data_IF_187228182202
#
_entry.id   IF_187228182202
#
_cell.length_a   1.000
_cell.length_b   1.000
_cell.length_c   1.000
_cell.angle_alpha   90.00
_cell.angle_beta   90.00
_cell.angle_gamma   90.00
#
_symmetry.space_group_name_H-M   'P 1'
#
loop_
_entity.id
_entity.type
_entity.pdbx_description
1 polymer ?
#
# COMPACT_ATOMS: atom_id res chain seq x y z
N UNK A 1 15.42 23.05 -6.14
CA UNK A 1 16.48 22.52 -4.77
C UNK A 1 16.58 24.04 -4.53
N UNK A 2 17.32 24.91 -4.97
CA UNK A 2 17.28 26.45 -4.36
C UNK A 2 16.38 27.00 -3.55
N UNK A 3 14.86 27.59 -3.90
CA UNK A 3 14.07 27.29 -2.85
C UNK A 3 13.11 26.85 -2.05
N UNK A 4 13.71 24.88 -1.74
CA UNK A 4 13.66 24.48 -0.72
C UNK A 4 14.33 24.87 0.01
N UNK A 5 16.00 24.92 -0.14
CA UNK A 5 16.82 25.04 0.76
C UNK A 5 16.89 26.51 1.46
N UNK A 6 16.13 27.19 1.15
CA UNK A 6 15.91 28.78 1.18
C UNK A 6 14.64 28.39 2.58
N UNK A 7 13.73 27.63 1.89
CA UNK A 7 12.25 27.66 3.11
C UNK A 7 12.37 26.69 4.03
N UNK A 8 13.86 25.86 3.90
CA UNK A 8 14.06 24.95 4.91
C UNK A 8 14.84 25.98 6.18
N UNK A 9 15.90 26.51 5.53
CA UNK A 9 16.69 27.68 6.51
C UNK A 9 16.01 28.44 7.24
N UNK A 10 14.96 28.91 6.97
CA UNK A 10 14.07 29.71 8.01
C UNK A 10 13.38 29.25 9.49
N UNK A 11 13.09 27.55 9.34
CA UNK A 11 12.69 26.59 10.44
C UNK A 11 13.73 26.36 10.43
N UNK A 12 15.29 26.28 10.55
CA UNK A 12 16.23 26.07 11.02
C UNK A 12 16.20 26.24 12.71
N UNK A 13 16.88 25.63 13.69
CA UNK A 13 17.10 26.43 14.72
C UNK A 13 17.89 25.42 15.80
N UNK A 14 19.01 25.16 16.80
CA UNK A 14 20.02 24.47 17.06
C UNK A 14 19.20 23.34 18.02
N UNK A 15 19.75 22.41 17.55
CA UNK A 15 19.32 20.84 18.21
C UNK A 15 17.98 20.23 17.26
N UNK A 16 17.95 20.91 15.99
CA UNK A 16 16.96 20.23 15.04
C UNK A 16 17.64 18.58 14.71
N UNK A 17 16.85 17.72 14.73
CA UNK A 17 17.23 16.54 14.19
C UNK A 17 17.34 16.06 12.87
N UNK A 18 17.73 14.92 12.35
CA UNK A 18 17.99 15.03 10.68
C UNK A 18 16.44 14.61 10.34
N UNK A 19 15.44 13.82 10.44
CA UNK A 19 14.34 13.74 10.72
C UNK A 19 13.75 14.72 10.21
N UNK A 20 14.05 15.68 11.53
CA UNK A 20 12.85 17.07 11.69
C UNK A 20 13.49 17.93 10.15
N UNK A 21 14.57 18.00 9.83
CA UNK A 21 14.96 18.41 8.93
C UNK A 21 14.42 18.08 7.43
N UNK A 22 14.53 16.95 7.29
CA UNK A 22 13.95 16.03 6.16
C UNK A 22 12.00 16.02 6.00
N UNK A 23 11.28 16.23 6.89
CA UNK A 23 10.11 16.58 7.20
C UNK A 23 9.93 17.92 6.66
N UNK A 24 10.62 19.14 7.34
CA UNK A 24 10.50 20.60 6.69
C UNK A 24 11.20 20.30 5.26
N UNK A 25 11.82 19.64 4.74
CA UNK A 25 12.55 19.60 2.83
C UNK A 25 11.14 19.11 2.25
N UNK A 26 10.33 18.32 2.67
CA UNK A 26 8.82 17.62 2.44
C UNK A 26 8.34 18.92 2.26
N UNK A 27 7.53 19.54 3.25
CA UNK A 27 7.09 20.74 3.62
C UNK A 27 6.96 21.73 2.58
N UNK A 28 8.40 22.27 2.45
CA UNK A 28 8.75 23.35 1.45
C UNK A 28 8.36 22.71 0.54
N UNK A 29 8.05 21.71 -0.37
CA UNK A 29 7.96 21.08 -0.79
C UNK A 29 6.94 21.14 -1.63
N UNK A 30 5.81 20.71 -0.73
CA UNK A 30 4.71 20.64 -0.85
C UNK A 30 4.01 22.20 -0.87
N UNK A 31 4.68 23.10 0.19
CA UNK A 31 3.92 24.82 0.03
C UNK A 31 3.94 25.45 -1.48
N UNK A 32 5.20 24.73 -2.15
CA UNK A 32 5.08 25.16 -3.38
C UNK A 32 4.81 24.45 -4.64
N UNK A 33 4.18 23.70 -4.47
CA UNK A 33 3.27 22.97 -5.73
C UNK A 33 2.66 24.12 -6.58
N UNK A 34 2.19 24.87 -5.79
CA UNK A 34 0.70 25.69 -6.18
C UNK A 34 1.76 26.75 -7.67
N UNK A 35 2.90 26.73 -7.17
CA UNK A 35 3.89 27.87 -8.31
C UNK A 35 4.34 26.97 -9.30
N UNK A 36 4.63 25.70 -8.73
CA UNK A 36 5.55 24.60 -9.63
C UNK A 36 5.41 23.64 -9.61
N UNK A 37 4.29 22.49 -10.37
CA UNK A 37 3.91 21.58 -9.99
C UNK A 37 4.41 20.35 -9.76
N UNK A 38 6.18 20.55 -10.47
CA UNK A 38 7.02 19.57 -10.15
C UNK A 38 7.84 19.44 -9.15
N UNK A 39 7.24 20.26 -8.09
CA UNK A 39 7.68 20.36 -6.10
C UNK A 39 6.78 19.42 -5.82
N UNK A 40 5.53 18.38 -6.37
CA UNK A 40 5.10 17.36 -5.96
C UNK A 40 5.63 15.93 -5.98
N UNK A 41 6.62 16.33 -7.61
CA UNK A 41 7.37 15.00 -7.66
C UNK A 41 8.50 15.28 -7.18
N UNK A 42 9.23 16.09 -6.35
CA UNK A 42 10.19 16.64 -5.71
C UNK A 42 10.09 15.76 -3.99
N UNK A 43 8.66 16.05 -3.39
CA UNK A 43 8.09 15.74 -2.56
C UNK A 43 7.98 14.35 -2.15
N UNK A 44 7.48 13.82 -3.20
CA UNK A 44 7.26 12.35 -3.42
C UNK A 44 8.59 11.51 -3.35
N UNK A 45 9.83 12.18 -3.74
CA UNK A 45 11.07 11.56 -3.94
C UNK A 45 11.91 11.82 -2.70
N UNK A 46 11.30 12.91 -2.04
CA UNK A 46 12.06 13.03 -0.25
C UNK A 46 11.63 11.77 0.34
N UNK A 47 9.89 11.99 0.24
CA UNK A 47 9.36 10.68 1.08
C UNK A 47 9.74 9.08 0.82
N UNK A 48 9.91 9.12 -0.37
CA UNK A 48 10.25 7.57 -0.86
C UNK A 48 12.14 7.25 -0.13
N UNK A 49 12.75 8.47 -0.17
CA UNK A 49 14.38 8.44 -0.24
C UNK A 49 14.60 7.76 1.98
N UNK A 50 13.02 8.78 2.48
CA UNK A 50 13.14 8.57 3.84
C UNK A 50 12.80 7.00 4.24
N UNK A 51 11.48 6.56 3.49
CA UNK A 51 11.02 4.81 3.83
C UNK A 51 12.45 4.09 3.27
N UNK A 52 13.19 4.47 2.02
CA UNK A 52 14.28 3.60 1.83
C UNK A 52 15.14 3.39 2.82
N UNK A 53 15.94 4.50 3.17
CA UNK A 53 16.49 4.54 4.85
C UNK A 53 15.92 3.86 6.20
N UNK A 54 14.89 3.90 5.82
CA UNK A 54 13.88 3.12 7.20
C UNK A 54 13.63 1.23 7.41
N UNK A 55 14.04 1.25 6.01
CA UNK A 55 13.43 -0.43 5.40
C UNK A 55 14.69 -1.07 5.19
N UNK A 56 15.47 -0.50 4.82
CA UNK A 56 16.44 -0.83 3.97
C UNK A 56 18.00 -0.41 4.43
N UNK A 57 17.93 0.27 5.50
CA UNK A 57 18.88 0.96 6.63
C UNK A 57 19.74 2.18 6.14
N UNK A 58 20.48 2.85 6.17
CA UNK A 58 21.56 3.96 5.71
C UNK A 58 22.17 3.27 4.70
N UNK A 59 21.72 3.88 3.31
CA UNK A 59 22.22 3.16 1.90
C UNK A 59 22.75 4.39 0.82
N UNK A 60 23.55 4.09 0.15
CA UNK A 60 23.75 5.26 -1.05
C UNK A 60 23.05 5.12 -1.66
N UNK A 61 22.91 6.05 -2.83
CA UNK A 61 21.81 6.29 -3.56
C UNK A 61 22.21 4.60 -4.69
N UNK A 62 23.52 4.60 -5.02
CA UNK A 62 24.27 3.83 -5.99
C UNK A 62 23.46 2.10 -5.41
N UNK A 63 23.16 2.15 -4.13
CA UNK A 63 22.94 0.81 -3.60
C UNK A 63 21.41 0.58 -3.15
N UNK A 64 20.70 1.44 -3.59
CA UNK A 64 19.07 1.44 -3.40
C UNK A 64 18.94 0.00 -4.29
N UNK A 65 18.67 0.25 -5.43
CA UNK A 65 18.12 -1.28 -6.05
C UNK A 65 18.86 -2.28 -6.03
N UNK A 66 19.94 -2.57 -5.53
CA UNK A 66 20.60 -3.90 -5.32
C UNK A 66 19.61 -4.33 -3.68
N UNK A 67 19.51 -3.46 -2.58
CA UNK A 67 19.12 -3.88 -1.74
C UNK A 67 17.81 -4.19 -1.79
N UNK A 68 16.82 -3.39 -2.60
CA UNK A 68 15.65 -3.18 -2.68
C UNK A 68 15.00 -4.92 -3.32
N UNK A 69 16.15 -5.12 -4.34
CA UNK A 69 15.72 -6.32 -4.31
C UNK A 69 16.09 -7.82 -3.87
N UNK A 70 17.28 -7.35 -3.51
CA UNK A 70 17.78 -8.52 -2.28
C UNK A 70 17.26 -8.83 -1.39
N UNK A 71 16.75 -7.64 -0.74
CA UNK A 71 15.81 -7.80 0.93
C UNK A 71 14.44 -8.09 0.69
N UNK A 72 13.68 -8.45 -0.62
CA UNK A 72 12.21 -8.58 -0.88
C UNK A 72 12.20 -10.23 -0.12
N UNK A 73 12.86 -10.89 -0.84
CA UNK A 73 12.53 -12.85 -0.59
C UNK A 73 12.94 -12.54 1.23
N UNK A 74 13.63 -11.68 2.04
CA UNK A 74 13.49 -11.75 3.48
C UNK A 74 12.50 -11.55 4.18
N UNK A 75 11.89 -10.18 3.30
CA UNK A 75 10.89 -9.50 3.97
C UNK A 75 9.23 -10.52 4.07
N UNK A 76 9.86 -11.52 2.35
CA UNK A 76 8.02 -12.40 2.41
C UNK A 76 8.68 -13.34 3.67
N UNK A 77 9.79 -14.02 3.50
CA UNK A 77 9.94 -14.95 4.71
C UNK A 77 9.77 -14.82 6.20
N UNK A 78 9.63 -13.33 6.37
CA UNK A 78 10.01 -12.99 7.76
C UNK A 78 8.39 -12.60 8.38
N UNK A 79 7.33 -12.21 7.23
CA UNK A 79 6.31 -12.00 7.25
C UNK A 79 5.14 -13.25 7.25
N UNK A 80 5.58 -14.07 6.43
CA UNK A 80 4.94 -15.43 6.61
C UNK A 80 5.25 -15.99 7.79
N UNK A 81 6.68 -15.82 8.12
CA UNK A 81 6.61 -16.21 9.66
C UNK A 81 5.99 -15.64 10.81
N UNK A 82 5.74 -14.50 10.99
CA UNK A 82 5.55 -13.68 12.10
C UNK A 82 3.49 -14.21 11.48
N UNK A 83 3.50 -14.76 10.89
CA UNK A 83 1.73 -15.09 10.65
C UNK A 83 0.89 -13.69 9.82
N UNK A 84 1.28 -12.87 9.25
CA UNK A 84 1.16 -11.66 8.33
C UNK A 84 0.89 -11.91 7.10
N UNK A 85 2.25 -12.55 6.61
CA UNK A 85 1.36 -13.35 5.08
C UNK A 85 0.87 -15.02 5.23
N UNK A 86 0.37 -15.33 4.03
CA UNK A 86 0.08 -16.44 3.81
C UNK A 86 0.77 -17.24 3.31
N UNK A 87 1.12 -18.54 4.25
CA UNK A 87 2.01 -19.06 3.64
C UNK A 87 2.34 -19.90 2.71
N UNK A 88 1.54 -19.78 1.42
CA UNK A 88 1.44 -19.98 -0.08
C UNK A 88 2.04 -18.68 -0.55
N UNK A 89 2.50 -17.75 -0.21
CA UNK A 89 3.65 -17.03 -0.32
C UNK A 89 4.89 -17.38 -0.49
N UNK A 90 5.30 -18.81 0.13
CA UNK A 90 6.67 -19.10 -0.13
C UNK A 90 6.74 -20.52 -1.01
N UNK A 91 5.90 -20.85 -1.84
CA UNK A 91 5.56 -21.41 -2.91
C UNK A 91 5.70 -21.16 -4.68
N UNK A 92 6.38 -19.62 -4.42
CA UNK A 92 6.57 -19.00 -5.23
C UNK A 92 8.29 -18.86 -5.42
N UNK A 93 8.85 -18.66 -6.81
CA UNK A 93 10.40 -18.46 -6.58
C UNK A 93 10.56 -16.72 -6.29
N UNK A 94 10.66 -17.01 -5.69
CA UNK A 94 11.40 -15.42 -4.93
C UNK A 94 12.50 -14.59 -5.30
N UNK A 95 13.64 -15.65 -5.70
CA UNK A 95 14.53 -15.27 -6.42
C UNK A 95 14.27 -14.26 -7.72
N UNK A 96 13.58 -15.02 -8.68
CA UNK A 96 12.63 -14.69 -9.62
C UNK A 96 11.94 -13.25 -9.36
N UNK A 97 10.89 -13.28 -8.52
CA UNK A 97 10.07 -12.51 -8.22
C UNK A 97 11.40 -10.84 -7.90
N UNK A 98 12.43 -11.59 -7.19
CA UNK A 98 13.66 -10.49 -6.63
C UNK A 98 13.63 -9.53 -7.47
N UNK A 99 14.23 -10.43 -8.77
CA UNK A 99 15.25 -9.68 -9.96
C UNK A 99 13.58 -8.97 -10.80
N UNK A 100 12.56 -9.41 -10.57
CA UNK A 100 11.51 -8.63 -11.79
C UNK A 100 11.31 -7.10 -10.98
N UNK A 101 11.84 -7.31 -9.50
CA UNK A 101 11.22 -5.56 -9.00
C UNK A 101 11.59 -4.64 -10.03
N UNK A 102 11.36 -3.41 -10.30
CA UNK A 102 12.23 -2.49 -11.14
C UNK A 102 11.93 -0.90 -9.80
N UNK A 103 12.17 -1.49 -9.45
CA UNK A 103 12.27 0.67 -8.09
C UNK A 103 11.98 1.42 -8.32
N UNK A 104 12.40 1.98 -9.60
CA UNK A 104 12.76 3.20 -10.67
C UNK A 104 11.12 2.94 -10.80
N UNK A 105 10.13 2.53 -10.56
CA UNK A 105 9.08 2.65 -11.06
C UNK A 105 7.81 3.42 -9.61
N UNK A 106 8.74 3.71 -8.36
CA UNK A 106 7.76 4.30 -7.31
C UNK A 106 7.98 5.77 -7.50
N UNK A 107 8.98 6.13 -8.50
CA UNK A 107 8.83 7.50 -8.93
C UNK A 107 7.77 7.77 -9.99
N UNK A 108 6.85 6.79 -10.75
CA UNK A 108 5.92 7.02 -11.31
C UNK A 108 4.65 7.75 -10.04
N UNK A 109 4.54 7.76 -8.98
CA UNK A 109 3.79 8.12 -8.14
C UNK A 109 3.66 9.42 -7.76
N UNK A 110 3.01 10.38 -7.91
CA UNK A 110 3.31 11.72 -6.68
C UNK A 110 2.70 11.58 -5.69
N UNK A 111 3.44 12.47 -4.93
CA UNK A 111 3.44 12.86 -2.99
C UNK A 111 2.28 11.51 -2.03
N UNK A 112 0.88 12.50 -3.31
CA UNK A 112 0.04 11.95 -2.25
C UNK A 112 -0.41 10.62 -3.05
N UNK A 113 0.04 9.62 -3.77
CA UNK A 113 -0.14 8.52 -4.61
C UNK A 113 1.01 7.80 -3.09
N UNK A 114 2.59 8.16 -2.86
CA UNK A 114 3.28 7.73 -2.28
C UNK A 114 2.54 7.55 -0.75
N UNK A 115 2.05 8.45 -0.16
CA UNK A 115 1.77 8.56 0.83
C UNK A 115 0.20 8.03 1.37
N UNK A 116 -0.60 7.34 0.06
CA UNK A 116 -1.52 6.43 0.18
C UNK A 116 -1.61 5.32 0.25
N UNK A 117 -0.13 5.16 -0.34
CA UNK A 117 0.40 3.49 -0.19
C UNK A 117 1.12 3.17 0.82
N UNK A 118 2.18 3.88 1.57
CA UNK A 118 2.41 4.03 3.09
C UNK A 118 1.63 4.03 3.66
N UNK A 119 0.12 4.65 3.96
CA UNK A 119 -0.33 4.74 5.26
C UNK A 119 -1.64 3.52 5.05
N UNK A 120 -2.44 3.41 4.20
CA UNK A 120 -2.74 2.34 3.71
C UNK A 120 -3.12 1.17 3.35
N UNK A 121 -2.28 0.74 2.33
CA UNK A 121 -1.71 0.03 1.56
C UNK A 121 -1.06 -1.33 2.16
N UNK A 122 0.56 -0.09 2.10
CA UNK A 122 1.91 -0.84 2.49
C UNK A 122 1.52 -1.97 4.32
N UNK A 123 1.89 -3.29 4.56
CA UNK A 123 2.05 -3.78 5.38
C UNK A 123 3.08 -2.96 7.00
N UNK A 124 2.38 -3.28 7.61
CA UNK A 124 2.71 -2.48 8.77
C UNK A 124 3.02 -3.15 10.26
N UNK A 125 4.19 -2.50 11.25
CA UNK A 125 4.81 -2.92 12.39
C UNK A 125 3.96 -2.15 13.03
N UNK A 126 2.86 -2.42 14.21
CA UNK A 126 2.24 -0.94 14.74
C UNK A 126 1.91 0.02 13.56
N UNK A 127 2.52 0.86 14.09
CA UNK A 127 2.29 2.23 13.11
C UNK A 127 3.33 2.65 12.10
N UNK A 128 4.53 1.94 11.80
CA UNK A 128 5.51 2.45 11.16
C UNK A 128 5.21 1.36 9.61
N UNK A 129 4.94 1.35 8.50
CA UNK A 129 5.31 1.01 7.49
C UNK A 129 6.48 -0.34 7.26
N UNK A 130 6.66 -1.15 6.85
CA UNK A 130 7.85 -2.44 6.88
C UNK A 130 7.59 -2.73 5.03
N UNK A 131 6.83 -2.44 4.75
CA UNK A 131 6.79 -2.87 2.80
C UNK A 131 6.98 -1.41 2.10
N UNK A 132 7.91 -1.96 0.93
CA UNK A 132 8.58 -0.63 -0.01
C UNK A 132 7.05 -0.95 -1.05
N UNK A 133 7.12 0.47 -1.65
CA UNK A 133 5.64 0.36 -2.86
C UNK A 133 6.09 -0.80 -4.05
N UNK A 134 7.37 -1.31 -4.32
CA UNK A 134 7.20 -2.23 -5.79
C UNK A 134 7.17 -3.77 -4.44
N UNK A 135 7.41 -3.44 -3.41
CA UNK A 135 7.54 -4.94 -2.58
C UNK A 135 5.60 -5.05 -2.42
N UNK A 136 4.65 -3.90 -2.38
CA UNK A 136 3.46 -3.47 -2.39
C UNK A 136 2.25 -4.83 -3.26
N UNK A 137 3.04 -3.87 -4.70
CA UNK A 137 2.88 -4.24 -6.09
C UNK A 137 3.03 -5.59 -5.91
N UNK A 138 3.96 -6.10 -6.05
CA UNK A 138 4.62 -7.36 -5.87
C UNK A 138 3.45 -9.00 -4.79
N UNK A 139 3.65 -8.25 -3.66
CA UNK A 139 2.46 -9.09 -3.06
C UNK A 139 1.60 -9.01 -3.53
N UNK A 140 0.68 -7.81 -3.55
CA UNK A 140 -0.56 -8.10 -4.09
C UNK A 140 -0.34 -9.42 -5.47
N UNK A 141 -0.09 -9.11 -6.08
CA UNK A 141 0.20 -9.78 -7.34
C UNK A 141 0.56 -11.36 -6.90
N UNK A 142 1.06 -11.58 -6.12
CA UNK A 142 1.21 -13.22 -5.83
C UNK A 142 -0.15 -13.61 -5.01
N UNK A 143 -0.55 -12.74 -4.34
CA UNK A 143 -1.75 -13.14 -3.56
C UNK A 143 -3.29 -13.37 -4.39
N UNK A 144 -3.22 -12.44 -5.74
CA UNK A 144 -3.69 -13.05 -6.87
C UNK A 144 -4.10 -14.18 -7.23
N UNK A 145 -2.21 -14.17 -7.61
CA UNK A 145 -1.64 -15.25 -8.40
C UNK A 145 -1.92 -16.82 -7.85
N UNK A 146 -2.45 -17.46 -6.51
CA UNK A 146 -2.27 -17.80 -5.96
C UNK A 146 -2.97 -19.71 -6.46
N UNK A 147 -3.91 -19.29 -7.04
CA UNK A 147 -4.42 -20.76 -7.96
C UNK A 147 -4.35 -20.89 -9.44
N UNK A 148 -3.18 -19.72 -10.05
CA UNK A 148 -3.17 -20.15 -11.42
C UNK A 148 -2.39 -21.12 -11.86
N UNK A 149 -2.39 -21.91 -12.93
CA UNK A 149 -1.32 -22.63 -13.26
C UNK A 149 -0.25 -22.68 -13.27
N UNK A 150 0.38 -21.06 -13.03
CA UNK A 150 2.07 -20.57 -13.45
C UNK A 150 2.22 -19.59 -12.78
N UNK A 151 1.92 -20.15 -11.00
CA UNK A 151 1.65 -18.60 -10.48
C UNK A 151 2.58 -17.19 -10.03
N UNK A 152 3.90 -17.85 -10.30
CA UNK A 152 5.15 -17.07 -10.57
C UNK A 152 4.58 -16.26 -11.60
N UNK A 153 4.96 -16.82 -13.10
CA UNK A 153 4.89 -16.02 -14.05
C UNK A 153 3.47 -14.77 -13.85
N UNK A 154 2.02 -15.73 -14.04
CA UNK A 154 0.89 -14.61 -13.34
C UNK A 154 1.42 -12.99 -12.73
N UNK A 155 2.10 -13.72 -11.50
CA UNK A 155 2.20 -12.78 -10.28
C UNK A 155 3.59 -11.63 -11.17
N UNK A 156 4.18 -12.06 -12.14
CA UNK A 156 4.93 -11.45 -12.76
C UNK A 156 4.48 -10.34 -13.73
N UNK A 157 3.49 -10.92 -14.20
CA UNK A 157 2.63 -10.00 -15.29
C UNK A 157 1.77 -8.91 -14.45
N UNK A 158 1.32 -9.96 -13.39
CA UNK A 158 0.23 -8.57 -12.97
C UNK A 158 0.61 -7.91 -12.38
N UNK A 159 2.04 -7.98 -11.59
CA UNK A 159 2.84 -6.70 -11.09
C UNK A 159 3.59 -6.15 -12.29
N UNK A 160 3.61 -6.45 -13.60
CA UNK A 160 3.94 -5.01 -14.73
C UNK A 160 2.94 -4.47 -14.69
N UNK A 161 1.53 -4.93 -15.00
CA UNK A 161 0.63 -4.06 -14.92
C UNK A 161 0.13 -2.98 -14.05
N UNK A 162 0.35 -3.55 -12.78
CA UNK A 162 0.14 -2.57 -11.72
C UNK A 162 1.08 -1.63 -11.21
N UNK A 163 2.37 -1.99 -11.21
CA UNK A 163 3.60 -1.10 -10.87
C UNK A 163 4.09 -0.31 -12.12
N UNK A 164 3.39 -0.31 -13.22
CA UNK A 164 3.07 0.53 -14.32
C UNK A 164 2.22 1.64 -14.03
N UNK A 165 1.29 1.67 -12.93
CA UNK A 165 0.16 2.07 -12.96
C UNK A 165 -0.86 1.81 -14.07
N UNK A 166 -0.69 0.73 -15.08
CA UNK A 166 -2.00 0.56 -15.99
C UNK A 166 -3.44 0.06 -15.58
N UNK A 167 -3.22 -0.80 -14.01
CA UNK A 167 -4.19 -1.25 -13.38
C UNK A 167 -4.16 -0.79 -11.97
N UNK A 168 -5.02 -0.81 -11.65
CA UNK A 168 -5.24 -0.74 -9.81
C UNK A 168 -5.77 -1.15 -8.92
N UNK A 169 -5.91 -2.11 -8.38
CA UNK A 169 -7.03 -2.86 -7.81
C UNK A 169 -7.65 -2.45 -6.89
N UNK A 170 -8.96 -2.78 -6.46
CA UNK A 170 -9.43 -1.74 -5.18
C UNK A 170 -9.20 -2.12 -3.81
N UNK A 171 -9.53 -1.21 -2.83
CA UNK A 171 -9.20 -0.76 -1.77
C UNK A 171 -8.42 -2.24 -0.89
N UNK A 172 -9.94 -3.11 -0.63
CA UNK A 172 -9.42 -4.23 -0.02
C UNK A 172 -8.82 -5.38 -0.64
N UNK A 173 -8.23 -5.37 -1.92
CA UNK A 173 -7.77 -6.39 -2.54
C UNK A 173 -6.00 -5.79 -1.71
N UNK A 174 -6.10 -4.54 -2.11
CA UNK A 174 -4.48 -4.01 -2.04
C UNK A 174 -3.94 -4.27 -0.56
N UNK A 175 -5.19 -3.80 0.47
CA UNK A 175 -5.02 -4.34 1.46
C UNK A 175 -4.59 -5.78 1.59
N UNK A 176 -5.67 -6.82 1.35
CA UNK A 176 -5.70 -7.98 1.97
C UNK A 176 -5.06 -9.24 1.34
N UNK A 177 -4.57 -8.64 -0.34
CA UNK A 177 -3.91 -9.86 -1.16
C UNK A 177 -2.85 -10.36 -0.45
N UNK A 178 -2.27 -11.77 -0.74
CA UNK A 178 -1.29 -12.03 -0.06
C UNK A 178 -0.95 -12.12 1.43
N UNK A 179 -1.97 -11.49 2.21
CA UNK A 179 -2.15 -11.69 3.73
C UNK A 179 -3.06 -12.75 3.96
N UNK A 180 -2.35 -13.17 5.57
CA UNK A 180 -3.45 -14.28 6.10
C UNK A 180 -4.83 -14.09 5.87
N UNK A 181 -5.15 -13.23 5.66
CA UNK A 181 -6.63 -12.83 5.79
C UNK A 181 -7.35 -12.53 4.56
N UNK A 182 -7.60 -13.13 3.08
CA UNK A 182 -7.28 -12.94 1.99
C UNK A 182 -9.31 -12.47 1.71
N UNK A 183 -9.64 -11.02 2.71
CA UNK A 183 -10.64 -10.46 2.11
C UNK A 183 -10.34 -10.31 0.70
N UNK A 184 -10.75 -10.19 -0.63
CA UNK A 184 -10.67 -9.18 -1.63
C UNK A 184 -11.28 -8.86 -2.35
N UNK A 185 -12.96 -8.92 -1.86
CA UNK A 185 -14.25 -8.02 -2.32
C UNK A 185 -14.18 -6.50 -1.49
N UNK A 186 -15.06 -5.81 -2.42
CA UNK A 186 -14.73 -4.23 -1.93
C UNK A 186 -16.00 -3.82 -1.66
N UNK A 187 -16.97 -4.21 -2.56
CA UNK A 187 -18.27 -4.19 -2.09
C UNK A 187 -19.22 -5.32 -1.58
N UNK A 188 -20.16 -5.48 -0.91
CA UNK A 188 -21.61 -6.31 -1.03
C UNK A 188 -22.91 -5.43 -0.52
N UNK A 189 -23.58 -6.81 -1.67
CA UNK A 189 -25.18 -5.99 -1.57
C UNK A 189 -25.81 -7.35 -0.88
N UNK A 190 -26.38 -6.86 0.40
CA UNK A 190 -27.18 -7.96 0.60
C UNK A 190 -28.70 -7.02 1.26
N UNK A 191 -29.64 -7.74 0.64
CA UNK A 191 -31.44 -7.88 0.49
C UNK A 191 -31.94 -8.26 1.73
N UNK A 192 -32.78 -6.97 2.52
CA UNK A 192 -32.92 -7.55 3.49
C UNK A 192 -34.58 -7.84 3.59
N UNK A 193 -35.09 -8.23 3.87
CA UNK A 193 -36.45 -8.71 4.33
C UNK A 193 -37.59 -7.89 5.62
N UNK A 194 -38.40 -7.43 5.48
CA UNK A 194 -39.39 -6.50 6.00
C UNK A 194 -39.90 -7.46 7.61
N UNK A 195 -38.69 -8.32 7.84
CA UNK A 195 -38.71 -9.10 9.31
C UNK A 195 -37.65 -8.89 9.55
N UNK A 196 -37.75 -9.27 11.78
CA UNK A 196 -36.45 -9.23 12.68
C UNK A 196 -35.70 -9.78 12.35
N UNK A 197 -35.79 -10.84 11.95
CA UNK A 197 -34.63 -11.68 11.48
C UNK A 197 -33.58 -11.61 9.96
N UNK A 198 -34.53 -11.25 9.34
CA UNK A 198 -33.75 -10.31 8.15
C UNK A 198 -32.87 -8.92 8.44
N UNK A 199 -33.25 -8.56 8.87
CA UNK A 199 -32.71 -6.82 9.83
C UNK A 199 -31.55 -6.89 10.89
N UNK A 200 -32.22 -8.22 11.68
CA UNK A 200 -30.57 -8.41 12.60
C UNK A 200 -29.52 -9.37 12.16
N UNK A 201 -30.21 -9.98 10.87
CA UNK A 201 -29.18 -10.50 10.34
C UNK A 201 -28.19 -9.57 9.28
N UNK A 202 -28.47 -8.65 8.56
CA UNK A 202 -28.10 -7.70 8.07
C UNK A 202 -27.05 -6.48 8.68
N UNK A 203 -27.53 -6.11 9.47
CA UNK A 203 -26.20 -5.50 10.73
C UNK A 203 -25.41 -6.48 11.36
N UNK A 204 -25.53 -7.90 11.57
CA UNK A 204 -24.31 -8.51 12.07
C UNK A 204 -23.52 -8.74 10.94
N UNK A 205 -23.90 -9.37 9.36
CA UNK A 205 -23.02 -9.08 8.35
C UNK A 205 -22.36 -8.11 7.81
N UNK A 206 -22.61 -6.21 8.00
CA UNK A 206 -22.32 -5.46 8.17
C UNK A 206 -21.27 -5.47 8.71
N UNK A 207 -21.53 -5.86 10.20
CA UNK A 207 -20.61 -5.42 10.94
C UNK A 207 -18.79 -6.93 10.38
N UNK A 208 -19.64 -7.54 9.90
CA UNK A 208 -17.83 -8.64 9.66
C UNK A 208 -17.69 -8.32 8.64
N UNK A 209 -18.37 -8.04 7.39
CA UNK A 209 -17.77 -7.47 6.07
C UNK A 209 -17.12 -5.97 6.69
N UNK A 210 -17.03 -5.03 7.50
CA UNK A 210 -16.87 -3.78 7.75
C UNK A 210 -15.41 -4.47 8.25
N UNK A 211 -15.31 -5.27 9.41
CA UNK A 211 -14.08 -5.45 9.74
C UNK A 211 -12.89 -6.17 8.77
N UNK A 212 -13.42 -6.69 7.75
CA UNK A 212 -12.76 -7.08 6.47
C UNK A 212 -12.51 -5.87 5.62
N UNK A 213 -13.05 -4.80 5.63
CA UNK A 213 -12.55 -3.91 5.14
C UNK A 213 -13.58 -3.95 3.72
N UNK A 214 -14.53 -4.30 3.92
CA UNK A 214 -15.57 -4.58 2.81
C UNK A 214 -16.94 -3.24 3.09
N UNK A 215 -16.60 -2.63 2.23
CA UNK A 215 -18.09 -1.88 2.53
C UNK A 215 -19.72 -2.67 2.01
N UNK A 216 -20.67 -2.08 2.54
CA UNK A 216 -21.74 -2.98 2.27
C UNK A 216 -23.03 -2.26 1.74
N UNK A 217 -23.79 -2.54 1.06
CA UNK A 217 -24.83 -1.63 0.30
C UNK A 217 -26.05 -2.58 0.91
N UNK A 218 -27.27 -2.04 1.91
CA UNK A 218 -28.42 -2.91 1.77
C UNK A 218 -29.63 -2.08 1.66
N UNK A 219 -30.36 -3.29 0.57
CA UNK A 219 -31.92 -3.13 -0.41
C UNK A 219 -32.80 -2.90 0.47
N UNK A 220 -33.41 -1.96 0.93
CA UNK A 220 -34.89 -2.00 1.71
C UNK A 220 -35.99 -2.04 0.57
N UNK A 221 -36.28 -2.15 -0.40
CA UNK A 221 -37.27 -1.99 -1.47
C UNK A 221 -38.45 -3.11 -0.93
N UNK A 222 -37.87 -4.06 -0.05
CA UNK A 222 -39.09 -4.86 0.32
C UNK A 222 -40.26 -4.51 1.64
N UNK A 223 -39.16 -3.67 2.19
CA UNK A 223 -39.95 -2.95 3.32
C UNK A 223 -41.23 -2.65 3.04
N UNK A 224 -42.46 -3.08 4.27
CA UNK A 224 -43.82 -2.17 3.81
C UNK A 224 -44.26 -0.39 3.84
N UNK A 225 -44.33 -0.18 3.69
CA UNK A 225 -44.97 1.17 3.97
C UNK A 225 -45.37 2.09 4.93
N UNK A 226 -44.62 2.80 5.53
CA UNK A 226 -45.04 3.25 7.42
C UNK A 226 -46.13 3.59 7.51
N UNK A 227 -46.63 3.01 8.72
CA UNK A 227 -48.11 2.99 9.54
C UNK A 227 -48.92 2.05 8.82
N UNK A 228 -48.47 1.17 8.83
CA UNK A 228 -48.91 -0.59 9.19
C UNK A 228 -48.33 -1.15 10.45
#
# INVERSE_FOLDING_TARGET
TAIIAKDVSLVLFDGITEEQLRESAIEAALQNIQNEPDFDQIAARLRLRQIYQQILGAIDDSDIEHRYRKQFAKFIRENVKSGILDKRMLNYDLEQLSRKLEPSRDNLSKYLGVITNLNRYALRNGVAPVELPQWTHMRIAMGLAFNETDPTKTASEFYDHMSQLEYIPGGSTRINAGTSFPQLSNCFVINVDDDMESIAKSVQDTMFIAKGTGGTGNGITKFAPGGR
#
